data_IF_204883422905
#
_entry.id   IF_204883422905
#
_cell.length_a   1.000
_cell.length_b   1.000
_cell.length_c   1.000
_cell.angle_alpha   90.00
_cell.angle_beta   90.00
_cell.angle_gamma   90.00
#
_symmetry.space_group_name_H-M   'P 1'
#
loop_
_entity.id
_entity.type
_entity.pdbx_description
1 polymer ?
#
# COMPACT_ATOMS: atom_id res chain seq x y z
N UNK A 1 -6.53 -2.82 12.08
CA UNK A 1 -6.21 -2.42 10.67
C UNK A 1 -4.72 -1.77 11.06
N UNK A 2 -4.02 -1.65 10.58
CA UNK A 2 -2.32 -1.16 10.62
C UNK A 2 -2.50 0.97 10.14
N UNK A 3 -1.61 1.31 10.83
CA UNK A 3 -1.33 3.10 10.51
C UNK A 3 -1.06 3.04 9.03
N UNK A 4 -0.50 2.76 7.85
CA UNK A 4 -0.58 2.56 6.80
C UNK A 4 -1.53 2.37 6.24
N UNK A 5 -2.44 1.76 6.84
CA UNK A 5 -4.00 1.43 6.11
C UNK A 5 -4.95 2.60 6.56
N UNK A 6 -4.76 3.53 7.68
CA UNK A 6 -5.49 4.68 8.10
C UNK A 6 -5.25 5.60 7.12
N UNK A 7 -3.78 5.84 6.98
CA UNK A 7 -3.50 6.92 6.32
C UNK A 7 -3.73 6.82 4.60
N UNK A 8 -3.44 5.74 3.98
CA UNK A 8 -4.52 5.34 2.96
C UNK A 8 -5.75 5.26 2.58
N UNK A 9 -6.64 5.06 3.26
CA UNK A 9 -7.70 5.72 3.68
C UNK A 9 -8.33 6.59 3.30
N UNK A 10 -7.52 7.63 4.12
CA UNK A 10 -7.63 9.34 4.42
C UNK A 10 -6.86 9.53 3.08
N UNK A 11 -6.16 9.52 2.14
CA UNK A 11 -5.64 9.91 0.91
C UNK A 11 -6.14 9.43 0.09
N UNK A 12 -7.00 8.25 -0.14
CA UNK A 12 -8.12 7.45 -0.88
C UNK A 12 -9.44 8.65 -1.01
N UNK A 13 -10.16 9.13 0.42
CA UNK A 13 -11.03 9.51 0.38
C UNK A 13 -10.97 11.14 0.12
N UNK A 14 -9.59 12.14 0.34
CA UNK A 14 -8.92 12.97 -0.28
C UNK A 14 -8.77 13.32 -1.34
N UNK A 15 -8.65 12.28 -2.25
CA UNK A 15 -8.63 12.51 -3.55
C UNK A 15 -10.17 12.27 -4.30
N UNK A 16 -11.40 11.83 -3.49
CA UNK A 16 -12.48 11.68 -4.11
C UNK A 16 -13.47 13.27 -3.51
N UNK A 17 -12.91 13.61 -2.17
CA UNK A 17 -13.09 15.12 -2.58
C UNK A 17 -13.16 16.10 -3.11
N UNK A 18 -11.34 15.92 -3.07
CA UNK A 18 -11.12 17.21 -3.99
C UNK A 18 -11.18 17.16 -5.73
N UNK A 19 -11.86 15.43 -6.08
CA UNK A 19 -12.30 15.54 -7.47
C UNK A 19 -13.98 16.17 -7.75
N UNK A 20 -14.66 16.33 -6.32
CA UNK A 20 -16.27 16.70 -6.14
C UNK A 20 -16.12 18.37 -5.69
N UNK A 21 -15.30 18.62 -5.87
CA UNK A 21 -14.49 20.19 -4.87
C UNK A 21 -15.32 20.67 -3.40
N UNK A 22 -14.94 19.17 -2.49
CA UNK A 22 -14.92 19.00 -1.52
C UNK A 22 -14.39 19.43 -0.72
N UNK A 23 -14.68 19.81 0.61
CA UNK A 23 -13.37 21.00 1.75
C UNK A 23 -13.17 19.67 2.10
N UNK A 24 -12.30 18.97 2.40
CA UNK A 24 -11.58 17.80 3.24
C UNK A 24 -10.82 18.56 4.09
N UNK A 25 -10.82 17.55 5.53
CA UNK A 25 -9.86 17.69 6.70
C UNK A 25 -9.41 15.92 7.31
N UNK A 26 -8.08 15.68 7.54
CA UNK A 26 -8.30 14.81 8.36
C UNK A 26 -8.02 14.60 9.89
N UNK A 27 -9.10 13.66 10.32
CA UNK A 27 -9.03 13.81 11.89
C UNK A 27 -7.79 12.90 12.24
N UNK A 28 -7.38 13.40 13.31
CA UNK A 28 -5.95 12.93 13.97
C UNK A 28 -6.18 13.22 15.92
N UNK A 29 -7.27 11.87 16.36
CA UNK A 29 -7.44 11.77 17.42
C UNK A 29 -6.85 10.03 17.80
N UNK A 30 -6.29 10.69 19.32
CA UNK A 30 -5.45 9.17 19.94
C UNK A 30 -6.38 8.67 20.74
N UNK A 31 -7.72 8.07 20.74
CA UNK A 31 -8.27 7.69 21.14
C UNK A 31 -8.13 5.44 21.09
N UNK A 32 -8.38 5.44 22.66
CA UNK A 32 -8.24 5.61 23.69
C UNK A 32 -6.80 6.54 24.28
N UNK A 33 -7.11 7.46 25.20
CA UNK A 33 -6.08 8.20 25.50
C UNK A 33 -6.17 7.77 26.83
N UNK A 34 -4.45 8.55 27.82
CA UNK A 34 -3.53 9.32 27.53
C UNK A 34 -2.31 8.82 26.85
N UNK A 35 -1.14 8.43 26.82
CA UNK A 35 0.16 8.54 25.99
C UNK A 35 0.06 6.87 26.25
N UNK A 36 -0.03 6.34 28.05
CA UNK A 36 0.27 4.96 27.99
C UNK A 36 -0.66 3.86 27.26
N UNK A 37 -1.59 4.09 27.04
CA UNK A 37 -2.40 3.88 26.08
C UNK A 37 -2.29 3.91 24.38
N UNK A 38 -2.27 5.71 23.65
CA UNK A 38 -1.75 5.61 22.48
C UNK A 38 -0.43 6.85 22.45
N UNK A 39 0.33 5.83 22.15
CA UNK A 39 1.87 7.18 21.76
C UNK A 39 1.84 8.40 20.93
N UNK A 40 2.40 9.54 21.12
CA UNK A 40 2.27 10.65 20.76
C UNK A 40 2.61 10.29 18.96
N UNK A 41 3.82 9.37 18.79
CA UNK A 41 4.42 9.23 17.72
C UNK A 41 3.46 8.64 16.57
N UNK A 42 2.48 7.89 17.14
CA UNK A 42 1.53 7.11 15.90
C UNK A 42 0.52 9.08 15.35
N UNK A 43 0.26 9.73 16.14
CA UNK A 43 -0.09 10.83 15.51
C UNK A 43 0.63 11.76 14.80
N UNK A 44 2.00 11.62 15.55
CA UNK A 44 3.19 12.54 14.55
C UNK A 44 3.79 11.83 12.91
N UNK A 45 3.57 10.89 13.08
CA UNK A 45 3.63 9.51 11.74
C UNK A 45 2.63 10.19 10.60
N UNK A 46 1.38 10.01 11.45
CA UNK A 46 0.01 9.78 11.00
C UNK A 46 -0.06 11.68 9.79
N UNK A 47 0.25 12.70 11.34
CA UNK A 47 0.64 13.80 10.83
C UNK A 47 1.56 14.36 9.49
N UNK A 48 2.21 14.03 9.66
CA UNK A 48 3.62 13.77 8.73
C UNK A 48 2.75 13.34 7.68
N UNK A 49 2.62 12.26 7.28
CA UNK A 49 1.91 11.23 6.06
C UNK A 49 1.08 12.30 5.47
N UNK A 50 -0.04 12.70 6.43
CA UNK A 50 -1.19 13.91 5.69
C UNK A 50 -0.38 14.60 4.99
N UNK A 51 0.44 15.46 5.78
CA UNK A 51 1.12 17.02 5.58
C UNK A 51 1.73 16.75 4.36
N UNK A 52 2.63 15.58 4.12
CA UNK A 52 3.27 15.10 2.94
C UNK A 52 2.50 14.68 1.37
N UNK A 53 1.18 14.12 2.15
CA UNK A 53 0.57 14.23 0.70
C UNK A 53 -0.42 15.39 0.55
N UNK A 54 -0.06 16.29 1.04
CA UNK A 54 -0.53 17.46 1.05
C UNK A 54 -2.22 17.83 1.23
N UNK A 55 -2.61 17.00 2.10
CA UNK A 55 -3.88 17.34 3.32
C UNK A 55 -4.53 18.68 3.66
N UNK A 56 -5.05 19.42 3.22
CA UNK A 56 -4.95 21.24 3.65
C UNK A 56 -5.18 21.64 4.71
N UNK A 57 -6.00 20.26 5.55
CA UNK A 57 -6.84 20.43 6.83
C UNK A 57 -6.23 19.26 8.00
N UNK A 58 -5.83 19.57 9.34
CA UNK A 58 -5.95 18.16 9.91
C UNK A 58 -6.40 19.17 11.51
N UNK A 59 -7.54 18.23 11.86
CA UNK A 59 -7.71 18.20 13.07
C UNK A 59 -6.87 17.57 14.15
N UNK A 60 -6.13 18.01 15.10
CA UNK A 60 -5.12 17.52 15.82
C UNK A 60 -5.36 17.40 17.17
N UNK A 61 -5.68 16.61 17.89
CA UNK A 61 -5.87 16.74 19.43
C UNK A 61 -4.98 16.16 20.16
N UNK A 62 -4.39 17.81 20.83
CA UNK A 62 -2.93 17.87 22.00
C UNK A 62 -3.23 17.54 23.08
N UNK A 63 -4.69 17.30 23.84
CA UNK A 63 -4.97 17.45 24.76
C UNK A 63 -5.89 16.15 25.13
N UNK A 64 -5.60 15.70 26.31
CA UNK A 64 -6.67 14.94 26.72
C UNK A 64 -8.15 15.47 27.02
N UNK A 65 -8.90 14.65 26.84
CA UNK A 65 -10.62 14.96 27.08
C UNK A 65 -11.25 14.81 28.22
N UNK A 66 -10.44 13.64 29.07
CA UNK A 66 -11.01 13.34 30.93
C UNK A 66 -10.16 14.37 31.86
N UNK A 67 -9.09 14.15 31.81
CA UNK A 67 -8.55 14.80 32.61
C UNK A 67 -7.98 16.64 32.43
N UNK A 68 -7.41 16.89 33.62
CA UNK A 68 -6.53 18.31 33.41
C UNK A 68 -5.73 18.75 32.19
N UNK A 69 -5.84 20.03 31.24
CA UNK A 69 -5.12 20.33 30.22
C UNK A 69 -3.39 19.86 30.37
N UNK A 70 -2.86 19.79 31.69
CA UNK A 70 -1.42 19.54 31.91
C UNK A 70 -1.16 18.10 32.16
N UNK A 71 -2.48 17.38 32.68
CA UNK A 71 -1.89 15.95 32.85
C UNK A 71 -1.41 15.75 32.01
N UNK A 72 -1.86 15.55 30.30
CA UNK A 72 -1.06 15.12 29.63
C UNK A 72 -0.55 15.75 28.37
N UNK A 73 1.01 16.41 28.67
CA UNK A 73 1.65 17.47 27.91
C UNK A 73 2.51 16.52 26.73
N UNK A 74 2.77 15.60 26.95
CA UNK A 74 3.51 15.26 25.58
C UNK A 74 3.21 14.72 24.46
N UNK A 75 2.28 14.82 23.74
CA UNK A 75 1.48 15.16 23.31
C UNK A 75 1.83 16.53 22.49
N UNK A 76 1.44 17.42 23.21
CA UNK A 76 2.41 18.94 22.49
C UNK A 76 3.65 19.20 22.65
N UNK A 77 4.31 18.47 23.35
CA UNK A 77 5.66 18.21 23.29
C UNK A 77 6.36 17.36 21.92
N UNK A 78 5.54 16.04 21.96
CA UNK A 78 5.71 15.45 20.87
C UNK A 78 5.75 16.51 19.54
N UNK A 79 4.51 17.13 19.43
CA UNK A 79 4.19 17.87 17.69
C UNK A 79 5.44 19.05 17.86
N UNK A 80 5.62 19.80 18.72
CA UNK A 80 6.47 21.04 19.05
C UNK A 80 8.07 20.40 18.16
N UNK A 81 8.14 19.35 18.99
CA UNK A 81 9.62 18.59 18.41
C UNK A 81 9.58 18.03 16.66
N UNK A 82 8.59 17.99 16.38
CA UNK A 82 7.87 17.18 15.36
C UNK A 82 7.81 18.36 13.92
N UNK A 83 7.28 19.52 14.24
CA UNK A 83 6.43 20.51 13.38
C UNK A 83 7.29 20.79 12.63
N UNK A 84 8.58 21.45 12.55
CA UNK A 84 9.62 21.99 11.80
C UNK A 84 9.72 21.00 10.73
N UNK A 85 10.23 19.49 11.28
CA UNK A 85 10.30 18.52 9.48
C UNK A 85 9.12 18.40 8.65
N UNK A 86 7.97 18.50 9.83
CA UNK A 86 6.32 18.46 8.98
C UNK A 86 6.31 19.40 8.20
N UNK A 87 6.23 20.64 8.92
CA UNK A 87 6.22 21.69 7.75
C UNK A 87 7.34 21.68 6.62
N UNK A 88 8.60 21.51 6.45
CA UNK A 88 9.44 21.57 5.51
C UNK A 88 9.11 21.05 4.80
N UNK A 89 9.27 19.55 5.30
CA UNK A 89 8.68 18.22 3.99
C UNK A 89 7.50 18.88 3.39
N UNK A 90 6.31 18.95 3.99
CA UNK A 90 5.36 19.37 3.02
C UNK A 90 5.24 20.53 2.37
N UNK A 91 6.00 21.91 2.48
CA UNK A 91 6.36 22.97 1.96
C UNK A 91 7.19 22.50 0.63
N UNK A 92 8.27 21.75 0.47
CA UNK A 92 9.30 20.95 -0.30
C UNK A 92 8.22 19.90 -1.50
N UNK A 93 7.44 19.39 -0.86
CA UNK A 93 6.38 18.16 -2.02
C UNK A 93 5.13 18.82 -2.06
N UNK A 94 5.32 20.35 -1.80
CA UNK A 94 4.05 20.96 -2.66
C UNK A 94 3.82 21.09 -3.82
N UNK A 95 2.33 20.78 -4.83
CA UNK A 95 2.13 20.91 -6.13
C UNK A 95 2.86 20.25 -6.91
N UNK A 96 3.62 19.27 -6.26
CA UNK A 96 3.91 17.95 -6.95
C UNK A 96 2.77 16.81 -6.82
N UNK A 97 2.73 15.89 -7.89
CA UNK A 97 1.32 14.89 -8.16
C UNK A 97 2.15 13.71 -6.91
N UNK A 98 1.57 12.77 -7.06
CA UNK A 98 1.18 11.58 -6.19
C UNK A 98 1.54 10.50 -7.61
N UNK A 99 2.81 9.65 -7.03
CA UNK A 99 3.33 8.43 -7.87
C UNK A 99 4.00 7.40 -6.85
N UNK A 100 3.33 6.45 -7.78
CA UNK A 100 3.15 4.85 -7.64
C UNK A 100 2.04 4.51 -8.51
N UNK A 101 1.89 2.83 -7.62
CA UNK A 101 0.98 2.36 -8.15
C UNK A 101 -0.80 2.70 -8.24
N UNK A 102 -1.23 2.88 -9.05
CA UNK A 102 -2.84 3.50 -9.53
C UNK A 102 -3.64 2.46 -8.47
N UNK A 103 -4.17 3.31 -7.49
CA UNK A 103 -5.37 2.00 -6.47
C UNK A 103 -6.72 2.11 -7.23
N UNK A 104 -7.52 1.63 -7.92
CA UNK A 104 -8.50 1.76 -8.62
C UNK A 104 -9.73 1.32 -7.39
N UNK A 105 -10.30 2.25 -6.87
CA UNK A 105 -11.21 2.48 -5.59
C UNK A 105 -12.86 2.60 -5.97
N UNK A 106 -14.20 2.13 -6.11
CA UNK A 106 -15.45 3.54 -6.54
C UNK A 106 -15.54 3.66 -5.09
N UNK A 107 -15.96 4.93 -4.84
CA UNK A 107 -15.99 5.54 -3.73
C UNK A 107 -17.88 5.03 -3.62
N UNK A 108 -18.71 4.57 -4.23
CA UNK A 108 -19.89 4.04 -3.97
C UNK A 108 -19.94 2.16 -3.91
N UNK A 109 -18.88 2.39 -3.52
CA UNK A 109 -18.17 0.48 -3.54
C UNK A 109 -19.72 0.06 -2.22
N UNK A 110 -19.71 0.50 -1.35
CA UNK A 110 -21.02 -0.20 -0.71
C UNK A 110 -22.42 -0.49 -0.80
N UNK A 111 -22.52 0.58 -2.37
CA UNK A 111 -23.93 0.21 -2.85
C UNK A 111 -24.03 -0.58 -3.57
N UNK A 112 -23.06 -0.77 -4.64
CA UNK A 112 -22.62 -2.22 -5.51
C UNK A 112 -22.00 -3.60 -4.72
N UNK A 113 -21.66 -3.48 -3.72
CA UNK A 113 -20.89 -4.84 -2.76
C UNK A 113 -22.01 -6.01 -2.87
N UNK A 114 -21.28 -7.33 -3.03
CA UNK A 114 -22.09 -8.72 -2.50
C UNK A 114 -21.77 -8.81 -1.21
N UNK A 115 -22.55 -8.49 -0.77
CA UNK A 115 -22.73 -8.81 0.88
C UNK A 115 -22.92 -10.37 1.50
N UNK A 116 -21.57 -10.98 2.02
CA UNK A 116 -22.18 -12.41 2.11
C UNK A 116 -23.45 -12.35 3.43
N UNK A 117 -24.27 -13.60 3.54
CA UNK A 117 -25.58 -13.13 4.15
C UNK A 117 -25.29 -13.68 5.72
N UNK A 118 -23.99 -13.96 6.39
CA UNK A 118 -23.63 -14.04 7.20
C UNK A 118 -23.01 -12.41 7.65
N UNK A 119 -22.53 -11.28 6.70
CA UNK A 119 -21.79 -10.12 7.08
C UNK A 119 -22.40 -9.68 8.45
N UNK A 120 -21.77 -9.58 9.04
CA UNK A 120 -21.61 -8.97 10.29
C UNK A 120 -21.30 -7.05 9.99
N UNK A 121 -21.47 -6.18 11.06
CA UNK A 121 -21.12 -4.58 10.85
C UNK A 121 -20.04 -4.47 10.37
N UNK A 122 -19.08 -5.28 11.29
CA UNK A 122 -17.39 -5.03 11.03
C UNK A 122 -17.17 -5.49 9.83
N UNK A 123 -17.51 -6.68 9.44
CA UNK A 123 -17.39 -6.70 7.97
C UNK A 123 -17.54 -5.96 6.84
N UNK A 124 -18.93 -5.46 6.91
CA UNK A 124 -19.00 -4.59 6.10
C UNK A 124 -18.58 -3.24 6.09
N UNK A 125 -18.40 -2.54 7.07
CA UNK A 125 -17.71 -1.22 7.41
C UNK A 125 -16.10 -1.21 7.46
N UNK A 126 -15.60 -2.94 7.13
CA UNK A 126 -14.22 -2.81 6.69
C UNK A 126 -13.91 -3.03 5.02
N UNK A 127 -15.08 -3.75 4.53
CA UNK A 127 -14.85 -3.86 3.24
C UNK A 127 -15.48 -2.91 2.60
N UNK A 128 -16.21 -1.87 2.96
CA UNK A 128 -16.35 -1.07 2.33
C UNK A 128 -15.96 -0.02 2.60
N UNK A 129 -15.08 0.55 3.68
CA UNK A 129 -13.83 1.34 3.99
C UNK A 129 -12.55 1.35 3.36
N UNK A 130 -11.93 -0.09 3.33
CA UNK A 130 -10.26 0.00 3.51
C UNK A 130 -10.42 -1.13 1.89
N UNK A 131 -9.63 -0.15 0.97
CA UNK A 131 -9.24 -0.85 0.42
C UNK A 131 -8.04 -2.17 0.44
N UNK A 132 -8.20 -3.23 -0.09
CA UNK A 132 -7.47 -4.08 -0.01
C UNK A 132 -6.26 -3.95 -0.88
N UNK A 133 -6.22 -3.83 -1.88
CA UNK A 133 -5.20 -2.93 -2.87
C UNK A 133 -4.40 -2.32 -2.03
N UNK A 134 -4.98 -1.32 -1.59
CA UNK A 134 -3.79 -0.01 -1.18
C UNK A 134 -3.28 -0.81 0.36
N UNK A 135 -3.71 -1.87 1.07
CA UNK A 135 -4.18 -2.50 2.10
C UNK A 135 -2.36 -3.36 2.00
N UNK A 136 -2.46 -4.30 0.54
CA UNK A 136 -1.34 -5.13 0.35
C UNK A 136 -0.19 -4.02 -0.15
N UNK A 137 -0.31 -3.25 -0.91
CA UNK A 137 0.70 -2.47 -1.31
C UNK A 137 1.55 -1.17 -0.51
N UNK A 138 0.51 -0.85 0.30
CA UNK A 138 1.33 0.12 1.49
C UNK A 138 1.73 -0.57 2.79
N UNK A 139 1.52 -2.08 2.76
CA UNK A 139 1.74 -3.02 3.65
C UNK A 139 3.27 -4.02 3.30
N UNK A 140 3.06 -3.28 2.35
CA UNK A 140 4.87 -3.89 1.53
C UNK A 140 5.84 -3.03 1.29
N UNK A 141 5.68 -1.21 1.44
CA UNK A 141 6.24 0.10 1.51
C UNK A 141 6.16 -0.01 -0.16
N UNK A 142 5.06 -0.23 -0.75
CA UNK A 142 4.73 0.41 -1.73
C UNK A 142 4.20 1.54 -2.42
N UNK A 143 4.80 2.96 -3.20
CA UNK A 143 4.08 3.85 -2.78
C UNK A 143 2.82 3.81 -3.81
N UNK A 144 2.26 4.27 -3.71
CA UNK A 144 0.78 4.30 -4.31
C UNK A 144 0.07 5.70 -4.67
N UNK A 145 -0.69 5.66 -5.89
CA UNK A 145 -1.57 7.00 -6.13
C UNK A 145 -2.86 6.38 -6.23
N UNK A 146 -4.17 8.19 -5.98
CA UNK A 146 -5.12 7.51 -5.91
C UNK A 146 -5.87 8.54 -7.79
N UNK A 147 -5.00 9.00 -8.16
CA UNK A 147 -5.53 9.81 -9.16
C UNK A 147 -4.65 8.96 -10.41
N UNK A 148 -5.67 8.82 -11.83
CA UNK A 148 -5.34 8.02 -12.79
C UNK A 148 -4.12 9.06 -13.61
N UNK A 149 -2.25 7.61 -12.88
CA UNK A 149 -1.52 8.38 -13.65
C UNK A 149 -0.98 7.89 -14.96
N UNK A 150 -2.07 6.78 -15.88
CA UNK A 150 -1.57 6.17 -16.68
C UNK A 150 -0.30 5.25 -16.65
N UNK A 151 0.12 4.64 -15.39
CA UNK A 151 0.79 4.00 -14.55
C UNK A 151 0.66 2.53 -14.81
N UNK A 152 0.77 1.60 -13.68
CA UNK A 152 0.15 0.31 -13.08
C UNK A 152 -0.83 0.48 -12.47
N UNK A 153 -2.28 -0.05 -12.62
CA UNK A 153 -3.62 0.28 -12.26
C UNK A 153 -3.66 -0.60 -11.27
N UNK A 154 -3.69 -1.43 -9.56
CA UNK A 154 -4.44 -2.09 -8.99
C UNK A 154 -5.73 -2.28 -8.40
N UNK A 155 -6.05 -2.72 -9.12
CA UNK A 155 -7.65 -3.64 -8.95
C UNK A 155 -8.20 -4.91 -8.30
N UNK A 156 -8.48 -4.80 -6.89
CA UNK A 156 -9.44 -6.29 -6.33
C UNK A 156 -10.73 -5.80 -5.95
N UNK A 157 -11.46 -7.05 -6.16
CA UNK A 157 -12.46 -7.76 -5.65
C UNK A 157 -13.19 -7.12 -6.90
N UNK A 158 -14.38 -6.51 -6.42
CA UNK A 158 -15.28 -5.83 -6.87
C UNK A 158 -14.91 -4.53 -7.92
N UNK A 159 -13.81 -3.87 -7.53
CA UNK A 159 -12.99 -2.82 -8.61
C UNK A 159 -12.58 -3.40 -9.99
N UNK A 160 -12.69 -4.77 -10.23
CA UNK A 160 -12.16 -5.18 -11.77
C UNK A 160 -13.66 -5.18 -12.82
N UNK A 161 -14.52 -4.83 -12.04
CA UNK A 161 -15.76 -4.33 -12.83
C UNK A 161 -15.66 -3.13 -13.54
N UNK A 162 -14.94 -2.12 -12.31
CA UNK A 162 -15.01 -0.84 -12.82
C UNK A 162 -13.70 -0.09 -13.66
N UNK A 163 -12.75 -0.97 -13.06
CA UNK A 163 -11.44 -0.29 -13.09
C UNK A 163 -11.38 -0.39 -14.91
N UNK A 164 -10.41 1.18 -15.33
CA UNK A 164 -10.43 1.77 -16.91
C UNK A 164 -9.01 0.50 -17.06
N UNK A 165 -10.34 0.19 -18.62
CA UNK A 165 -9.22 -0.69 -19.27
C UNK A 165 -7.86 0.28 -20.41
N UNK A 166 -8.25 1.56 -20.27
CA UNK A 166 -7.42 2.27 -21.12
C UNK A 166 -6.26 3.21 -20.85
N UNK A 167 -5.48 3.26 -21.12
CA UNK A 167 -4.60 4.37 -20.66
C UNK A 167 -3.20 3.78 -19.42
N UNK A 168 -3.88 2.13 -18.96
CA UNK A 168 -2.36 1.60 -17.98
C UNK A 168 -1.20 1.19 -18.95
N UNK A 169 -0.21 1.02 -17.82
CA UNK A 169 0.77 0.65 -18.59
C UNK A 169 0.23 -1.51 -17.83
N UNK A 170 -0.31 -1.93 -17.06
CA UNK A 170 -0.71 -2.80 -16.74
C UNK A 170 -1.26 -3.11 -15.64
N UNK A 171 -1.98 -4.23 -15.00
CA UNK A 171 -2.70 -3.99 -14.07
C UNK A 171 -2.11 -5.34 -12.75
N UNK A 172 -2.38 -5.41 -11.64
CA UNK A 172 -1.98 -5.68 -10.25
C UNK A 172 -3.24 -6.30 -9.83
N UNK A 173 -3.82 -7.60 -10.04
CA UNK A 173 -4.98 -8.01 -9.97
C UNK A 173 -5.08 -9.52 -8.31
N UNK A 174 -6.30 -9.62 -8.09
CA UNK A 174 -6.55 -10.48 -6.90
C UNK A 174 -7.31 -11.48 -7.91
N UNK A 175 -8.05 -12.29 -7.43
CA UNK A 175 -8.24 -13.38 -8.57
C UNK A 175 -9.94 -13.15 -8.87
N UNK A 176 -10.77 -12.75 -7.30
CA UNK A 176 -11.86 -11.76 -8.20
C UNK A 176 -12.04 -11.25 -9.21
N UNK A 177 -10.53 -10.21 -8.61
CA UNK A 177 -10.70 -8.78 -10.11
C UNK A 177 -9.93 -9.56 -11.33
N UNK A 178 -9.60 -10.02 -11.70
CA UNK A 178 -9.41 -10.83 -13.03
C UNK A 178 -10.15 -11.70 -13.77
N UNK A 179 -10.83 -12.15 -12.48
CA UNK A 179 -12.65 -12.94 -12.68
C UNK A 179 -13.11 -11.72 -13.60
N UNK A 180 -13.99 -10.63 -12.81
CA UNK A 180 -14.70 -9.42 -13.34
C UNK A 180 -14.22 -9.33 -14.48
N UNK A 181 -12.72 -9.02 -14.72
CA UNK A 181 -12.06 -8.10 -15.67
C UNK A 181 -12.46 -9.17 -16.78
N UNK A 182 -12.27 -10.92 -16.53
CA UNK A 182 -13.03 -11.55 -17.50
C UNK A 182 -14.56 -11.60 -18.81
N UNK A 183 -14.83 -11.58 -17.07
CA UNK A 183 -16.62 -11.40 -17.89
C UNK A 183 -16.65 -10.15 -18.71
N UNK A 184 -16.02 -9.21 -18.37
CA UNK A 184 -16.04 -8.02 -19.51
C UNK A 184 -15.44 -8.11 -20.90
N UNK A 185 -14.35 -9.54 -20.90
CA UNK A 185 -14.17 -9.89 -22.19
C UNK A 185 -12.80 -9.28 -22.26
N UNK A 186 -12.14 -9.21 -20.81
CA UNK A 186 -10.39 -8.69 -21.23
C UNK A 186 -10.21 -10.24 -20.59
N UNK A 187 -8.79 -10.28 -22.10
CA UNK A 187 -8.32 -11.74 -21.18
C UNK A 187 -6.51 -11.37 -20.22
N UNK A 188 -7.15 -11.82 -19.64
CA UNK A 188 -6.39 -12.29 -18.22
C UNK A 188 -5.36 -13.20 -17.74
N UNK A 189 -5.32 -14.23 -18.85
CA UNK A 189 -4.57 -15.54 -18.80
C UNK A 189 -5.23 -16.45 -17.92
N UNK A 190 -6.40 -16.46 -17.43
CA UNK A 190 -7.67 -17.57 -16.71
C UNK A 190 -8.20 -18.18 -17.79
N UNK A 191 -7.95 -19.78 -17.31
CA UNK A 191 -8.55 -20.24 -18.56
C UNK A 191 -10.19 -20.83 -17.51
N UNK A 192 -9.76 -21.34 -16.28
CA UNK A 192 -10.65 -21.80 -15.65
C UNK A 192 -10.01 -21.12 -13.65
N UNK A 193 -10.65 -21.04 -12.49
CA UNK A 193 -10.59 -20.51 -11.53
C UNK A 193 -11.78 -21.32 -10.68
N UNK A 194 -11.17 -22.02 -9.45
CA UNK A 194 -12.47 -22.49 -7.93
C UNK A 194 -11.72 -22.04 -7.07
N UNK A 195 -12.48 -21.94 -6.33
CA UNK A 195 -12.12 -21.72 -4.50
C UNK A 195 -11.57 -23.05 -4.22
N UNK A 196 -10.55 -23.10 -3.78
CA UNK A 196 -9.76 -23.85 -2.82
C UNK A 196 -10.94 -24.21 -1.48
N UNK A 197 -11.23 -25.51 -1.55
CA UNK A 197 -12.02 -26.23 -0.09
C UNK A 197 -10.95 -25.83 1.71
N UNK A 198 -9.71 -25.84 1.10
CA UNK A 198 -8.49 -25.82 2.46
C UNK A 198 -7.72 -24.53 2.02
N UNK A 199 -7.52 -24.35 3.02
CA UNK A 199 -6.54 -22.88 2.55
C UNK A 199 -4.94 -24.05 2.76
N UNK A 200 -4.41 -23.49 2.10
CA UNK A 200 -2.87 -23.95 1.55
C UNK A 200 -1.73 -23.52 2.98
N UNK A 201 -0.59 -24.47 2.93
CA UNK A 201 -0.23 -24.70 4.23
C UNK A 201 0.99 -23.40 3.67
N UNK A 202 1.52 -23.11 2.63
CA UNK A 202 2.60 -22.44 2.21
C UNK A 202 2.31 -21.67 0.81
N UNK A 203 2.98 -20.33 0.65
CA UNK A 203 3.43 -19.71 -0.50
C UNK A 203 4.62 -20.33 -0.47
N UNK A 204 5.24 -20.95 -1.94
CA UNK A 204 6.14 -21.14 -2.14
C UNK A 204 7.04 -20.11 -3.43
N UNK A 205 8.17 -19.53 -3.71
CA UNK A 205 8.23 -18.77 -4.30
C UNK A 205 9.75 -19.23 -5.16
N UNK A 206 9.62 -19.66 -6.58
CA UNK A 206 10.33 -20.47 -7.35
C UNK A 206 11.81 -19.47 -7.37
N UNK A 207 11.62 -17.85 -7.39
CA UNK A 207 13.05 -17.59 -7.61
C UNK A 207 13.96 -17.15 -6.97
N UNK A 208 13.46 -17.16 -5.48
CA UNK A 208 14.23 -17.46 -4.45
C UNK A 208 14.67 -19.01 -3.77
N UNK A 209 14.19 -19.84 -4.49
CA UNK A 209 13.79 -20.99 -3.72
C UNK A 209 13.47 -21.27 -2.07
N UNK A 210 12.42 -20.77 -1.98
CA UNK A 210 12.08 -20.70 -0.70
C UNK A 210 10.68 -19.94 -0.36
N UNK A 211 9.96 -20.10 1.03
CA UNK A 211 8.43 -19.99 1.15
C UNK A 211 8.34 -18.95 2.37
N UNK A 212 6.97 -18.95 2.17
CA UNK A 212 6.29 -18.31 3.34
C UNK A 212 5.43 -19.30 4.21
N UNK A 213 5.54 -19.60 5.19
CA UNK A 213 3.95 -20.00 6.02
C UNK A 213 2.53 -19.02 6.04
N UNK A 214 1.58 -20.03 5.41
CA UNK A 214 0.49 -18.95 5.80
C UNK A 214 0.01 -19.21 7.33
N UNK A 215 -0.45 -18.44 7.76
CA UNK A 215 -1.13 -18.49 9.34
C UNK A 215 -2.72 -18.05 9.58
N UNK A 216 -2.79 -17.71 10.66
CA UNK A 216 -4.43 -18.05 10.75
C UNK A 216 -5.00 -16.62 9.97
N UNK A 217 -4.11 -15.37 10.28
CA UNK A 217 -4.27 -14.17 9.83
C UNK A 217 -4.32 -14.13 8.25
N UNK A 218 -4.23 -15.07 7.15
CA UNK A 218 -4.02 -15.70 6.15
C UNK A 218 -5.42 -16.20 5.44
N UNK A 219 -5.68 -16.77 6.81
CA UNK A 219 -6.14 -18.31 6.63
C UNK A 219 -8.29 -18.12 7.17
N UNK A 220 -8.60 -16.99 7.53
CA UNK A 220 -9.91 -17.05 8.23
C UNK A 220 -10.73 -17.89 7.10
N UNK A 221 -10.40 -19.29 6.73
CA UNK A 221 -11.36 -19.99 5.61
C UNK A 221 -10.86 -20.46 4.70
N UNK A 222 -11.24 -21.53 3.49
CA UNK A 222 -10.15 -21.94 2.71
C UNK A 222 -10.93 -21.41 1.31
N UNK A 223 -11.87 -20.97 1.16
CA UNK A 223 -12.39 -19.97 0.13
C UNK A 223 -12.14 -18.44 -0.64
N UNK A 224 -10.75 -18.68 0.25
CA UNK A 224 -9.98 -17.41 0.04
C UNK A 224 -8.53 -17.77 -0.99
N UNK A 225 -8.48 -19.03 -1.26
CA UNK A 225 -7.56 -19.51 -2.43
C UNK A 225 -8.08 -20.06 -3.62
N UNK A 226 -7.72 -19.68 -5.02
CA UNK A 226 -8.16 -20.18 -6.32
C UNK A 226 -7.21 -21.29 -6.61
N UNK A 227 -7.55 -22.51 -7.21
CA UNK A 227 -7.27 -23.36 -8.43
C UNK A 227 -6.90 -22.80 -9.69
N UNK A 228 -6.46 -22.39 -10.59
CA UNK A 228 -6.57 -21.54 -11.44
C UNK A 228 -5.60 -22.84 -12.93
N UNK A 229 -6.70 -22.10 -13.65
CA UNK A 229 -5.88 -23.43 -15.34
C UNK A 229 -5.75 -22.20 -15.57
N UNK A 230 -4.02 -21.55 -16.28
CA UNK A 230 -3.57 -20.58 -16.67
C UNK A 230 -3.33 -21.39 -18.40
N UNK A 231 -3.72 -19.89 -19.30
CA UNK A 231 -2.69 -20.02 -20.77
C UNK A 231 -1.23 -20.32 -20.41
N UNK A 232 -1.12 -20.95 -21.53
CA UNK A 232 0.30 -21.45 -21.57
C UNK A 232 1.22 -20.85 -21.53
N UNK A 233 1.07 -19.01 -22.05
CA UNK A 233 2.09 -18.34 -21.84
C UNK A 233 2.17 -17.57 -20.64
N UNK A 234 1.36 -18.09 -19.71
CA UNK A 234 1.03 -17.38 -18.16
C UNK A 234 2.76 -17.85 -17.48
N UNK A 235 3.07 -16.87 -17.18
CA UNK A 235 4.61 -17.02 -16.45
C UNK A 235 4.10 -17.54 -14.34
N UNK A 236 4.00 -18.65 -13.83
CA UNK A 236 3.73 -18.63 -12.25
C UNK A 236 4.72 -18.21 -11.68
N UNK A 237 5.01 -16.95 -10.92
CA UNK A 237 5.78 -16.16 -10.25
C UNK A 237 6.21 -17.24 -8.77
N UNK A 238 4.59 -17.64 -8.07
CA UNK A 238 4.63 -18.21 -7.29
C UNK A 238 3.72 -19.80 -7.09
N UNK A 239 3.59 -20.12 -6.21
CA UNK A 239 2.72 -21.56 -5.80
C UNK A 239 2.44 -21.89 -4.67
N UNK A 240 1.17 -22.03 -4.20
CA UNK A 240 0.22 -22.63 -3.11
C UNK A 240 0.43 -23.95 -2.90
N UNK A 241 1.06 -24.35 -1.48
CA UNK A 241 0.83 -26.02 -1.71
C UNK A 241 0.63 -25.98 -0.12
N UNK A 242 -0.24 -27.53 -0.13
CA UNK A 242 -0.62 -28.01 0.90
C UNK A 242 -0.19 -29.35 0.33
N UNK A 243 0.06 -30.34 1.50
CA UNK A 243 0.14 -32.39 2.04
C UNK A 243 0.00 -32.56 0.45
N UNK A 244 0.84 -32.07 -0.55
CA UNK A 244 1.32 -33.44 -1.71
C UNK A 244 0.60 -32.84 -3.01
N UNK A 245 -0.20 -31.28 -2.88
CA UNK A 245 -1.11 -30.80 -3.67
C UNK A 245 -0.40 -29.78 -3.57
N UNK A 246 -0.56 -28.51 -5.37
CA UNK A 246 0.23 -27.48 -5.99
C UNK A 246 -0.69 -26.90 -6.75
N UNK A 247 -0.67 -25.47 -6.44
CA UNK A 247 -1.47 -24.71 -7.18
C UNK A 247 -0.68 -23.06 -8.00
N UNK A 248 -0.73 -22.77 -8.96
CA UNK A 248 -0.33 -21.29 -9.03
C UNK A 248 -0.59 -20.27 -8.07
N UNK A 249 0.33 -19.74 -7.27
CA UNK A 249 -0.56 -18.50 -6.43
C UNK A 249 -0.30 -17.53 -6.54
N UNK A 250 0.77 -17.13 -7.74
CA UNK A 250 0.74 -15.78 -8.52
C UNK A 250 1.01 -16.15 -10.29
N UNK A 251 0.55 -15.06 -11.16
CA UNK A 251 1.72 -15.36 -12.05
C UNK A 251 1.41 -14.04 -12.87
N UNK A 252 2.71 -13.50 -13.61
CA UNK A 252 2.42 -12.97 -14.90
C UNK A 252 2.05 -13.21 -16.42
N UNK A 253 0.99 -11.99 -17.03
CA UNK A 253 0.84 -12.77 -18.32
C UNK A 253 0.62 -10.95 -19.23
N UNK A 254 0.62 -11.70 -20.54
CA UNK A 254 0.59 -10.55 -21.03
C UNK A 254 -0.36 -11.01 -22.43
N UNK A 255 -1.45 -10.32 -22.49
CA UNK A 255 -2.09 -10.74 -23.94
C UNK A 255 -2.03 -10.40 -25.11
N UNK A 256 -2.93 -10.74 -25.77
CA UNK A 256 -2.54 -10.82 -27.40
C UNK A 256 -2.64 -9.06 -27.67
N UNK A 257 -2.83 -8.33 -26.84
CA UNK A 257 -3.09 -6.62 -27.03
C UNK A 257 -2.03 -6.22 -26.50
N UNK A 258 -0.83 -6.74 -26.18
CA UNK A 258 -0.02 -6.27 -25.64
C UNK A 258 -0.03 -6.04 -23.86
N UNK A 259 -0.94 -5.99 -23.33
CA UNK A 259 -1.04 -5.62 -21.59
C UNK A 259 -0.73 -6.46 -20.95
N UNK A 260 -0.08 -6.26 -19.90
CA UNK A 260 0.32 -6.94 -18.71
C UNK A 260 -0.42 -6.38 -17.95
N UNK A 261 -0.56 -8.21 -17.16
CA UNK A 261 -1.10 -8.94 -15.90
C UNK A 261 -0.07 -9.06 -14.73
N UNK A 262 -0.41 -8.82 -13.81
CA UNK A 262 -0.06 -9.80 -12.78
C UNK A 262 -1.09 -10.12 -11.77
N UNK A 263 -1.19 -11.23 -11.36
CA UNK A 263 -2.58 -11.91 -11.09
C UNK A 263 -2.50 -12.40 -9.33
N UNK A 264 -3.02 -12.24 -8.42
CA UNK A 264 -3.29 -13.17 -6.96
C UNK A 264 -3.92 -13.81 -6.98
N UNK A 265 -3.64 -15.15 -7.23
CA UNK A 265 -4.52 -15.91 -7.23
C UNK A 265 -5.25 -16.35 -5.64
N UNK A 266 -5.46 -15.14 -4.83
CA UNK A 266 -6.09 -15.41 -3.55
C UNK A 266 -7.33 -13.99 -3.31
N UNK A 267 -8.20 -14.14 -2.83
CA UNK A 267 -9.51 -13.23 -2.43
C UNK A 267 -8.32 -12.14 -1.60
N UNK A 268 -8.16 -10.66 -1.68
CA UNK A 268 -7.43 -10.04 -1.00
C UNK A 268 -7.89 -9.38 -0.08
N UNK A 269 -9.56 -8.98 0.14
CA UNK A 269 -10.10 -8.23 0.96
C UNK A 269 -10.70 -9.35 2.24
N UNK A 270 -10.47 -10.80 1.96
CA UNK A 270 -10.42 -11.21 3.10
C UNK A 270 -9.23 -11.05 4.20
N UNK A 271 -7.94 -11.21 3.56
CA UNK A 271 -6.79 -11.38 4.16
C UNK A 271 -6.72 -10.24 5.28
N UNK A 272 -6.10 -10.60 6.19
CA UNK A 272 -5.90 -9.88 7.58
C UNK A 272 -4.65 -8.61 7.11
N UNK A 273 -4.68 -7.19 7.31
CA UNK A 273 -3.60 -6.66 7.20
C UNK A 273 -2.18 -7.03 7.94
N UNK A 274 -2.12 -7.64 8.79
CA UNK A 274 -0.78 -8.67 9.66
C UNK A 274 -0.74 -9.87 8.70
N UNK A 275 -1.43 -10.16 7.88
CA UNK A 275 -0.91 -11.40 7.50
C UNK A 275 0.15 -11.78 6.58
N UNK A 276 0.79 -12.54 6.74
CA UNK A 276 2.47 -13.14 5.54
C UNK A 276 1.99 -12.30 4.19
N UNK A 277 1.11 -12.94 4.23
CA UNK A 277 0.77 -12.40 2.35
C UNK A 277 0.64 -10.91 2.08
N UNK A 278 0.65 -10.28 2.87
CA UNK A 278 0.88 -8.85 2.78
C UNK A 278 2.14 -8.29 3.57
N UNK A 279 2.76 -8.80 4.03
CA UNK A 279 4.41 -8.29 4.77
C UNK A 279 5.10 -9.17 3.89
N UNK A 280 5.74 -10.14 3.15
CA UNK A 280 6.31 -10.99 2.58
C UNK A 280 6.90 -10.07 1.62
N UNK A 281 8.60 -10.10 2.15
CA UNK A 281 9.44 -10.08 1.12
C UNK A 281 9.57 -10.19 -0.22
N UNK A 282 9.30 -11.66 -0.63
CA UNK A 282 9.51 -12.28 -1.53
C UNK A 282 7.80 -11.58 -2.46
N UNK A 283 6.98 -11.54 -2.09
CA UNK A 283 5.76 -10.77 -2.50
C UNK A 283 6.29 -9.22 -2.91
N UNK A 284 6.86 -8.43 -1.80
CA UNK A 284 7.32 -7.46 -2.05
C UNK A 284 8.56 -7.13 -3.80
N UNK A 285 9.38 -8.08 -3.52
CA UNK A 285 10.17 -8.70 -4.65
C UNK A 285 9.49 -8.21 -6.45
N UNK A 286 8.59 -9.37 -6.01
CA UNK A 286 7.51 -9.89 -6.94
C UNK A 286 6.59 -8.53 -7.79
N UNK A 287 6.33 -7.54 -6.44
CA UNK A 287 5.72 -6.43 -7.26
C UNK A 287 6.30 -5.52 -7.75
N UNK A 288 7.35 -5.58 -7.33
CA UNK A 288 8.49 -4.39 -7.69
C UNK A 288 8.67 -4.72 -9.14
N UNK A 289 9.28 -6.21 -9.16
CA UNK A 289 9.52 -6.77 -10.67
C UNK A 289 8.54 -6.27 -11.71
N UNK A 290 7.41 -6.76 -11.28
CA UNK A 290 5.82 -6.82 -12.03
C UNK A 290 5.91 -5.13 -12.38
N UNK A 291 6.07 -4.07 -11.43
CA UNK A 291 5.65 -2.76 -11.80
C UNK A 291 7.16 -2.23 -13.11
N UNK A 292 8.45 -2.60 -12.81
CA UNK A 292 9.00 -2.51 -14.15
C UNK A 292 8.90 -3.27 -15.21
N UNK A 293 8.19 -4.70 -15.16
CA UNK A 293 7.83 -5.42 -16.35
C UNK A 293 7.16 -4.68 -17.15
N UNK A 294 5.96 -4.06 -16.31
CA UNK A 294 5.16 -3.08 -17.38
C UNK A 294 5.69 -2.02 -17.55
N UNK A 295 6.52 -1.56 -17.34
CA UNK A 295 7.15 -0.29 -17.67
C UNK A 295 7.16 0.64 -16.91
N UNK A 296 6.69 0.47 -15.37
CA UNK A 296 5.97 1.93 -14.76
C UNK A 296 6.93 1.74 -13.63
N UNK A 297 8.61 1.78 -13.77
CA UNK A 297 9.16 1.61 -11.81
C UNK A 297 8.50 2.12 -11.29
N UNK A 298 8.45 2.30 -10.09
CA UNK A 298 8.14 2.82 -8.51
C UNK A 298 9.31 3.96 -8.24
N UNK A 299 8.84 4.52 -7.85
CA UNK A 299 9.97 5.99 -7.98
C UNK A 299 10.89 5.81 -7.11
N UNK A 300 10.35 5.20 -5.96
CA UNK A 300 11.35 5.04 -4.81
C UNK A 300 11.31 3.32 -4.27
N UNK A 301 12.25 2.85 -3.67
CA UNK A 301 12.09 1.48 -2.77
C UNK A 301 12.89 1.25 -1.95
N UNK A 302 11.94 0.92 -0.53
CA UNK A 302 12.96 0.42 0.67
C UNK A 302 12.71 -1.24 0.74
N UNK A 303 13.65 -2.22 0.45
CA UNK A 303 13.60 -3.30 0.22
C UNK A 303 13.24 -3.92 1.99
N UNK A 304 12.80 -5.01 2.36
CA UNK A 304 13.21 -5.49 3.57
C UNK A 304 13.10 -5.05 4.89
N UNK A 305 12.11 -3.80 4.82
CA UNK A 305 12.02 -2.88 6.01
C UNK A 305 10.21 -2.97 6.58
N UNK A 306 10.61 -3.61 7.36
CA UNK A 306 9.10 -4.21 7.80
C UNK A 306 8.38 -2.73 8.45
N UNK A 307 7.20 -2.62 8.33
CA UNK A 307 6.65 -1.21 8.54
C UNK A 307 6.89 0.20 7.82
N UNK A 308 8.06 -0.24 6.77
CA UNK A 308 8.31 1.20 5.66
C UNK A 308 6.77 1.73 5.30
N UNK A 309 6.48 2.48 5.34
CA UNK A 309 5.51 3.21 4.30
C UNK A 309 6.23 4.44 3.57
N UNK A 310 6.21 4.63 2.44
CA UNK A 310 6.72 5.20 1.20
C UNK A 310 5.68 6.01 0.71
N UNK A 311 5.50 7.35 0.67
CA UNK A 311 4.88 8.43 -0.02
C UNK A 311 5.78 8.92 -0.82
N UNK A 312 5.57 9.03 -2.53
CA UNK A 312 6.59 9.60 -3.59
C UNK A 312 5.22 10.30 -4.41
N UNK A 313 5.64 11.33 -4.76
CA UNK A 313 5.45 12.82 -5.28
C UNK A 313 6.50 12.97 -6.42
N UNK A 314 6.23 13.37 -8.13
CA UNK A 314 7.06 13.82 -8.74
C UNK A 314 6.10 14.34 -10.09
N UNK A 315 6.69 15.19 -10.54
CA UNK A 315 6.69 15.50 -11.77
C UNK A 315 7.89 15.61 -12.91
N UNK A 316 8.29 14.16 -12.35
CA UNK A 316 9.55 13.99 -13.36
C UNK A 316 11.19 14.95 -13.49
N UNK A 317 10.91 16.12 -13.01
CA UNK A 317 12.05 17.23 -12.78
C UNK A 317 12.61 17.11 -10.89
N UNK A 318 11.80 16.59 -10.48
CA UNK A 318 11.45 17.01 -8.80
C UNK A 318 10.79 15.33 -8.32
N UNK A 319 11.37 14.78 -7.27
CA UNK A 319 10.82 13.76 -6.68
C UNK A 319 10.58 13.79 -5.44
N UNK A 320 9.73 13.82 -4.11
CA UNK A 320 9.65 13.82 -2.93
C UNK A 320 9.20 12.87 -2.70
N UNK A 321 9.81 12.06 -1.52
CA UNK A 321 10.07 10.71 -0.89
C UNK A 321 9.74 11.08 0.50
N UNK A 322 8.77 11.07 1.06
CA UNK A 322 7.90 10.78 2.59
C UNK A 322 8.45 9.57 3.03
N UNK A 323 9.15 9.08 4.42
CA UNK A 323 9.28 7.80 4.53
C UNK A 323 8.78 7.67 5.80
N UNK A 324 8.21 6.80 6.42
CA UNK A 324 8.05 6.06 7.51
C UNK A 324 8.16 5.40 8.08
N UNK A 325 8.48 4.88 9.41
CA UNK A 325 9.07 3.63 10.29
C UNK A 325 7.33 3.34 10.90
N UNK A 326 6.57 2.12 10.46
CA UNK A 326 5.47 2.09 11.69
C UNK A 326 5.87 1.12 11.97
N UNK A 327 6.98 0.20 12.41
CA UNK A 327 7.27 -0.73 12.83
C UNK A 327 7.76 -0.36 14.43
N UNK A 328 7.37 -1.26 15.58
CA UNK A 328 8.01 -1.18 16.71
C UNK A 328 9.73 -1.37 16.36
N UNK A 329 10.42 -1.83 15.65
CA UNK A 329 12.04 -2.01 15.57
C UNK A 329 12.34 -0.54 14.84
N UNK A 330 13.46 -0.69 14.94
CA UNK A 330 14.05 0.31 14.31
C UNK A 330 14.43 0.60 12.70
N UNK A 331 14.59 1.12 11.95
CA UNK A 331 15.02 1.08 10.74
C UNK A 331 15.81 1.47 10.77
N UNK A 332 17.37 0.58 10.56
CA UNK A 332 18.48 0.48 10.59
C UNK A 332 19.31 0.98 9.39
N UNK A 333 19.84 2.83 9.55
CA UNK A 333 20.62 3.00 8.07
C UNK A 333 19.54 2.51 6.50
N UNK A 334 18.43 2.60 6.94
CA UNK A 334 17.54 1.91 5.18
C UNK A 334 18.31 2.81 4.11
N UNK A 335 18.05 1.69 3.27
CA UNK A 335 18.60 1.99 1.93
C UNK A 335 17.14 1.90 0.84
N UNK A 336 17.30 3.24 0.08
CA UNK A 336 15.88 3.78 -0.92
C UNK A 336 16.39 3.85 -2.12
N UNK A 337 16.12 2.28 -2.89
CA UNK A 337 16.37 2.27 -4.24
C UNK A 337 15.67 3.32 -5.15
N UNK A 338 16.41 3.77 -6.32
CA UNK A 338 15.15 4.99 -6.77
C UNK A 338 14.88 4.41 -8.49
N UNK A 339 14.14 4.26 -9.23
CA UNK A 339 13.91 4.15 -10.74
C UNK A 339 14.68 4.78 -11.56
N UNK A 340 15.42 5.85 -11.52
CA UNK A 340 15.97 7.25 -11.59
C UNK A 340 17.20 7.35 -11.18
N UNK A 341 18.37 8.22 -11.94
CA UNK A 341 18.95 9.05 -11.27
C UNK A 341 18.70 10.37 -10.77
N UNK A 342 19.02 10.84 -9.62
CA UNK A 342 19.03 12.52 -9.62
C UNK A 342 20.42 13.25 -9.69
N UNK A 343 20.46 14.59 -9.75
CA UNK A 343 22.02 14.70 -9.17
C UNK A 343 21.67 15.41 -7.91
N UNK A 344 20.85 15.76 -7.25
CA UNK A 344 20.67 16.80 -5.33
C UNK A 344 19.82 15.62 -4.83
N UNK A 345 19.98 15.50 -3.40
CA UNK A 345 19.53 15.12 -2.64
C UNK A 345 19.54 15.75 -1.68
N UNK A 346 18.03 16.55 -0.77
CA UNK A 346 17.93 17.24 0.74
C UNK A 346 17.43 16.17 0.93
N UNK A 347 18.05 16.21 2.70
CA UNK A 347 17.68 15.24 3.65
C UNK A 347 16.64 16.38 4.83
N UNK A 348 16.34 15.89 4.98
CA UNK A 348 15.00 16.22 6.06
C UNK A 348 14.72 15.81 7.20
N UNK A 349 14.79 16.42 8.14
CA UNK A 349 14.57 15.62 9.62
C UNK A 349 15.47 13.99 9.84
N UNK A 350 16.60 14.01 9.06
CA UNK A 350 17.00 12.83 8.92
C UNK A 350 18.85 13.58 8.01
N UNK A 351 19.62 12.44 8.50
CA UNK A 351 20.89 12.48 7.90
C UNK A 351 20.71 11.29 6.52
N UNK A 352 21.57 11.48 5.66
CA UNK A 352 22.08 10.78 4.38
C UNK A 352 22.80 11.36 3.42
N UNK A 353 22.80 9.76 2.52
CA UNK A 353 23.72 10.17 1.09
C UNK A 353 23.09 9.62 0.05
N UNK A 354 23.62 9.98 -1.03
CA UNK A 354 22.85 9.92 -2.51
C UNK A 354 24.63 9.35 -3.08
N UNK A 355 24.28 7.92 -3.49
CA UNK A 355 25.35 7.27 -4.97
C UNK A 355 24.55 6.85 -5.81
N UNK A 356 24.26 7.74 -7.16
CA UNK A 356 23.36 7.16 -8.20
C UNK A 356 21.89 7.02 -7.95
N UNK A 357 21.74 5.45 -7.90
CA UNK A 357 20.64 5.41 -7.54
C UNK A 357 19.89 5.02 -6.15
N UNK A 358 21.43 4.95 -5.61
CA UNK A 358 20.95 4.41 -4.03
C UNK A 358 20.98 5.68 -2.58
N UNK A 359 20.04 5.46 -2.09
CA UNK A 359 19.96 6.69 -0.50
C UNK A 359 20.26 5.53 0.45
N UNK A 360 20.92 5.79 1.24
CA UNK A 360 21.34 5.82 2.22
C UNK A 360 20.86 6.56 3.78
N UNK A 361 20.08 6.43 4.19
CA UNK A 361 19.76 7.12 5.41
C UNK A 361 20.23 7.18 6.99
N UNK A 362 20.01 8.09 8.05
CA UNK A 362 20.68 7.71 9.32
C UNK A 362 19.31 6.58 9.84
N UNK A 363 19.82 6.37 10.79
CA UNK A 363 18.40 5.34 11.55
C UNK A 363 17.35 6.17 11.54
N UNK A 364 16.15 5.44 11.16
CA UNK A 364 14.65 5.54 11.50
C UNK A 364 14.14 5.08 12.64
N UNK A 365 13.73 5.79 13.72
CA UNK A 365 13.33 5.10 15.22
C UNK A 365 11.80 4.61 15.03
N UNK A 366 11.29 3.78 15.86
CA UNK A 366 9.75 3.45 15.35
C UNK A 366 8.74 4.38 15.62
N UNK A 367 8.36 4.74 14.48
CA UNK A 367 7.21 5.84 14.31
C UNK A 367 7.90 6.60 14.07
N UNK A 368 9.09 6.83 13.55
CA UNK A 368 10.08 8.08 13.45
C UNK A 368 9.77 7.86 11.49
N UNK A 369 10.37 9.48 11.06
CA UNK A 369 10.21 9.52 9.24
C UNK A 369 11.18 10.30 9.13
N UNK A 370 10.87 10.62 7.61
CA UNK A 370 12.27 11.03 6.46
C UNK A 370 11.51 11.66 5.80
N UNK A 371 12.28 13.02 5.43
CA UNK A 371 12.04 13.86 4.05
C UNK A 371 13.24 13.64 2.91
N UNK A 372 12.87 13.28 1.98
CA UNK A 372 13.64 13.50 1.11
C UNK A 372 13.07 13.79 -0.52
N UNK A 373 14.24 14.90 -0.84
CA UNK A 373 13.87 15.85 -1.96
C UNK A 373 15.13 15.36 -2.82
N UNK A 374 14.11 15.17 -4.25
CA UNK A 374 15.59 14.79 -5.28
C UNK A 374 15.15 15.68 -6.57
N UNK A 375 16.24 16.66 -7.04
CA UNK A 375 16.07 16.86 -8.25
C UNK A 375 16.97 16.85 -9.10
N UNK A 376 16.24 16.90 -10.84
CA UNK A 376 17.68 16.71 -12.05
C UNK A 376 18.77 17.69 -12.27
#
# INVERSE_FOLDING_TARGET
QTMPHIVEFTRMQQSWCEAADVDFFAENDSYPRPRYRIPAAYMESFDFCMAAAGCPQQLKYMMDYFSRPDYETGYLRAHLRNRDTIRETAEAMAGLPDAGVYVHEDMRRAAGMALPEEATDSHIMRAASFSAASALLSGLGLATAYRNGGGVAAAFGDSGRTVPLNGQKGYILDAPAALEMARRGVDTGILSAEPLDAAPAYEFFPEFDDRIELNWLDTTGGSLFYRAALKENAEVLSVFRDRGDSCPASYFYVNAEGTPFLVLLFRADTVLAGGSLFRSYYRQAQLIDAARRMGAPLPAVVRREPGAYLLCRTNGRRLGVALCNFSLDEMVRPRVELAAEWKTARFIGCEGSMNGREIVLSDVRPYGFAGIMLEV
#
